data_IF_274453409249
#
_entry.id   IF_274453409249
#
_cell.length_a   1.000
_cell.length_b   1.000
_cell.length_c   1.000
_cell.angle_alpha   90.00
_cell.angle_beta   90.00
_cell.angle_gamma   90.00
#
_symmetry.space_group_name_H-M   'P 1'
#
loop_
_entity.id
_entity.type
_entity.pdbx_description
1 polymer ?
#
# COMPACT_ATOMS: atom_id res chain seq x y z
N UNK A 1 23.98 -23.93 5.00
CA UNK A 1 22.42 -24.98 5.89
C UNK A 1 21.39 -23.90 5.86
N UNK A 2 20.18 -23.84 5.16
CA UNK A 2 19.25 -22.95 5.22
C UNK A 2 18.41 -23.66 6.77
N UNK A 3 17.97 -22.88 7.94
CA UNK A 3 17.07 -23.41 8.47
C UNK A 3 15.69 -23.30 7.97
N UNK A 4 15.68 -24.45 7.83
CA UNK A 4 14.27 -24.93 7.11
C UNK A 4 12.98 -24.23 8.64
N UNK A 5 12.75 -23.29 8.72
CA UNK A 5 11.74 -22.83 9.63
C UNK A 5 10.95 -23.44 9.63
N UNK A 6 10.12 -24.60 10.40
CA UNK A 6 9.10 -25.81 9.85
C UNK A 6 8.08 -24.84 11.37
N UNK A 7 7.29 -23.42 10.60
CA UNK A 7 6.09 -23.10 11.47
C UNK A 7 5.11 -24.34 11.40
N UNK A 8 4.93 -24.15 12.71
CA UNK A 8 3.44 -25.24 12.99
C UNK A 8 1.87 -24.15 12.37
N UNK A 9 0.79 -24.64 11.79
CA UNK A 9 0.01 -24.04 11.65
C UNK A 9 -0.42 -22.79 12.58
N UNK A 10 -0.88 -23.38 13.50
CA UNK A 10 -1.27 -22.26 14.84
C UNK A 10 -0.11 -21.34 14.75
N UNK A 11 1.10 -21.40 14.57
CA UNK A 11 2.46 -20.24 14.34
C UNK A 11 2.07 -19.24 13.42
N UNK A 12 1.47 -19.81 12.06
CA UNK A 12 1.36 -19.25 11.14
C UNK A 12 -0.20 -18.16 11.16
N UNK A 13 -0.81 -18.95 11.67
CA UNK A 13 -2.16 -18.22 12.20
C UNK A 13 -2.01 -17.43 12.74
N UNK A 14 -1.71 -17.41 14.35
CA UNK A 14 -1.40 -16.27 15.16
C UNK A 14 -0.77 -15.18 14.52
N UNK A 15 0.17 -15.57 13.32
CA UNK A 15 1.32 -14.68 13.45
C UNK A 15 0.50 -13.59 12.13
N UNK A 16 -0.49 -14.60 11.45
CA UNK A 16 -1.77 -13.37 10.83
C UNK A 16 -2.71 -12.85 10.58
N UNK A 17 -2.81 -13.40 12.20
CA UNK A 17 -4.04 -12.65 12.84
C UNK A 17 -3.18 -11.14 13.60
N UNK A 18 -2.34 -11.29 14.12
CA UNK A 18 -1.70 -9.85 14.64
C UNK A 18 -1.32 -8.85 13.30
N UNK A 19 -1.10 -9.38 12.15
CA UNK A 19 -1.23 -8.40 10.70
C UNK A 19 -2.67 -7.81 10.27
N UNK A 20 -3.40 -8.88 10.50
CA UNK A 20 -4.60 -8.25 10.34
C UNK A 20 -5.53 -7.40 11.41
N UNK A 21 -5.07 -7.69 12.77
CA UNK A 21 -5.44 -6.76 13.16
C UNK A 21 -5.01 -5.71 13.21
N UNK A 22 -4.00 -5.44 12.94
CA UNK A 22 -3.54 -3.44 11.92
C UNK A 22 -3.83 -3.49 10.77
N UNK A 23 -4.27 -4.41 10.24
CA UNK A 23 -4.56 -3.94 8.27
C UNK A 23 -5.29 -2.89 8.66
N UNK A 24 -6.36 -2.81 9.15
CA UNK A 24 -6.99 -1.61 8.45
C UNK A 24 -6.34 0.12 9.05
N UNK A 25 -5.37 -0.12 10.27
CA UNK A 25 -4.86 1.31 10.20
C UNK A 25 -3.80 1.37 9.82
N UNK A 26 -2.68 0.46 9.39
CA UNK A 26 -2.11 0.23 7.91
C UNK A 26 -2.40 0.85 7.02
N UNK A 27 -3.48 0.29 6.26
CA UNK A 27 -4.28 0.86 5.41
C UNK A 27 -4.89 2.43 5.26
N UNK A 28 -4.82 2.81 6.54
CA UNK A 28 -5.31 4.67 6.68
C UNK A 28 -3.92 4.92 6.74
N UNK A 29 -2.77 4.96 7.26
CA UNK A 29 -1.26 5.32 7.19
C UNK A 29 -1.06 5.41 5.98
N UNK A 30 -0.86 4.76 5.20
CA UNK A 30 -0.54 4.48 4.00
C UNK A 30 -1.45 5.14 2.92
N UNK A 31 -2.42 5.31 3.01
CA UNK A 31 -3.38 6.28 2.17
C UNK A 31 -3.32 7.45 2.11
N UNK A 32 -3.24 7.86 3.54
CA UNK A 32 -2.80 9.25 4.06
C UNK A 32 -1.52 9.38 3.54
N UNK A 33 -0.88 8.75 3.80
CA UNK A 33 0.64 8.98 2.65
C UNK A 33 0.73 9.39 1.21
N UNK A 34 -0.37 8.42 0.90
CA UNK A 34 -0.55 8.43 -0.58
C UNK A 34 -1.12 9.88 -0.89
N UNK A 35 -2.15 10.43 -0.32
CA UNK A 35 -2.46 11.56 -0.45
C UNK A 35 -1.50 12.77 -0.26
N UNK A 36 -1.15 12.75 0.97
CA UNK A 36 0.09 13.64 0.90
C UNK A 36 0.63 13.90 -0.27
N UNK A 37 1.44 12.67 -0.82
CA UNK A 37 2.34 13.11 -2.06
C UNK A 37 1.48 13.20 -3.10
N UNK A 38 0.45 12.54 -3.82
CA UNK A 38 -0.55 13.19 -4.38
C UNK A 38 -0.53 14.62 -4.76
N UNK A 39 -1.23 15.46 -3.62
CA UNK A 39 -1.79 16.79 -2.84
C UNK A 39 -0.52 17.67 -3.08
N UNK A 40 0.83 17.26 -3.09
CA UNK A 40 1.79 17.75 -2.87
C UNK A 40 2.17 18.64 -4.03
N UNK A 41 1.71 17.95 -5.11
CA UNK A 41 2.20 18.50 -6.63
C UNK A 41 1.25 18.27 -7.66
N UNK A 42 0.46 19.28 -8.46
CA UNK A 42 -0.09 19.14 -9.58
C UNK A 42 0.54 17.82 -10.56
N UNK A 43 0.27 17.01 -11.33
CA UNK A 43 1.05 15.87 -12.18
C UNK A 43 1.32 14.76 -11.11
N UNK A 44 1.69 14.48 -9.86
CA UNK A 44 1.60 13.49 -9.04
C UNK A 44 1.02 12.24 -9.07
N UNK A 45 -0.32 12.29 -9.05
CA UNK A 45 -1.08 11.64 -9.16
C UNK A 45 -0.80 10.59 -10.18
N UNK A 46 -0.64 10.83 -11.82
CA UNK A 46 -0.11 10.83 -12.91
C UNK A 46 1.19 10.02 -12.82
N UNK A 47 2.51 10.79 -12.65
CA UNK A 47 3.55 10.26 -11.91
C UNK A 47 3.27 9.02 -11.20
N UNK A 48 3.00 9.00 -10.11
CA UNK A 48 2.62 7.78 -9.42
C UNK A 48 1.93 6.72 -10.57
N UNK A 49 1.15 7.20 -11.31
CA UNK A 49 0.19 5.66 -11.93
C UNK A 49 1.07 5.65 -12.70
N UNK A 50 2.27 6.09 -13.60
CA UNK A 50 2.97 5.38 -14.75
C UNK A 50 4.30 4.91 -13.80
N UNK A 51 4.70 5.33 -12.53
CA UNK A 51 5.76 4.59 -11.76
C UNK A 51 5.21 2.92 -11.27
N UNK A 52 3.77 3.34 -10.56
CA UNK A 52 3.50 1.48 -10.69
C UNK A 52 2.79 1.01 -11.16
N UNK A 53 2.44 1.52 -12.34
CA UNK A 53 1.38 0.91 -13.18
C UNK A 53 -0.20 0.63 -12.36
N UNK A 54 -0.28 1.44 -11.65
CA UNK A 54 -1.69 1.24 -11.03
C UNK A 54 -2.47 2.34 -11.89
N UNK A 55 -3.57 2.56 -12.49
CA UNK A 55 -4.44 2.97 -13.01
C UNK A 55 -4.61 4.46 -12.12
N UNK A 56 -4.89 5.92 -12.44
CA UNK A 56 -5.16 6.77 -11.83
C UNK A 56 -6.53 6.58 -10.98
N UNK A 57 -7.24 6.33 -11.87
CA UNK A 57 -9.20 6.45 -11.82
C UNK A 57 -8.68 5.13 -10.35
N UNK A 58 -8.10 3.73 -10.18
CA UNK A 58 -8.02 3.25 -8.86
C UNK A 58 -7.31 3.84 -7.43
N UNK A 59 -6.31 4.93 -7.88
CA UNK A 59 -5.46 5.79 -6.99
C UNK A 59 -6.77 6.85 -6.46
N UNK A 60 -7.73 7.82 -7.70
CA UNK A 60 -8.31 8.38 -7.53
C UNK A 60 -9.74 8.03 -6.19
N UNK A 61 -9.82 6.35 -6.74
CA UNK A 61 -11.02 6.08 -5.63
C UNK A 61 -10.03 5.46 -4.70
N UNK A 62 -9.19 5.03 -4.26
CA UNK A 62 -8.25 4.57 -2.78
C UNK A 62 -8.65 6.42 -2.34
N UNK A 63 -8.18 7.74 -2.73
CA UNK A 63 -7.99 8.91 -2.02
C UNK A 63 -9.48 9.68 -1.90
N UNK A 64 -10.21 9.36 -2.66
CA UNK A 64 -11.87 9.58 -2.22
C UNK A 64 -12.60 8.45 -1.69
N UNK A 65 -12.05 7.64 -1.24
CA UNK A 65 -12.56 6.43 -0.57
C UNK A 65 -14.00 6.05 -0.90
N UNK A 66 -14.14 5.87 -2.62
CA UNK A 66 -15.06 5.46 -3.08
C UNK A 66 -14.95 4.33 -3.79
N UNK A 67 -16.36 3.88 -4.57
CA UNK A 67 -16.30 2.19 -5.01
C UNK A 67 -15.90 1.80 -4.04
N UNK A 68 -14.86 0.30 -4.83
CA UNK A 68 -13.86 -0.18 -3.92
C UNK A 68 -12.42 -0.23 -3.84
N UNK A 69 -12.32 0.66 -2.93
CA UNK A 69 -10.81 0.72 -3.04
C UNK A 69 -9.35 -0.18 -3.36
N UNK A 70 -8.29 0.05 -4.15
CA UNK A 70 -7.51 -1.10 -3.74
C UNK A 70 -7.31 -1.75 -2.87
N UNK A 71 -6.82 -3.42 -2.70
CA UNK A 71 -6.65 -4.10 -2.02
C UNK A 71 -4.91 -3.48 -1.08
N UNK A 72 -4.69 -4.07 -0.37
CA UNK A 72 -3.68 -3.82 0.46
C UNK A 72 -2.05 -3.45 -0.38
N UNK A 73 -2.32 -4.71 -0.91
CA UNK A 73 -0.88 -5.20 -1.94
C UNK A 73 -0.87 -3.88 -2.99
N UNK A 74 -1.86 -3.25 -3.64
CA UNK A 74 -1.60 -1.79 -4.56
C UNK A 74 -1.28 -0.55 -3.91
N UNK A 75 -1.75 -0.63 -2.36
CA UNK A 75 -1.58 0.21 -1.30
C UNK A 75 -0.08 0.54 -1.00
N UNK A 76 0.52 -0.76 -0.86
CA UNK A 76 2.11 -1.14 -0.38
C UNK A 76 2.89 -0.50 -1.74
N UNK A 77 2.24 -1.09 -3.00
CA UNK A 77 3.06 -0.95 -4.22
C UNK A 77 3.37 0.67 -4.38
N UNK A 78 2.26 1.42 -4.06
CA UNK A 78 2.03 2.84 -4.22
C UNK A 78 2.99 3.40 -3.24
N UNK A 79 3.25 2.77 -1.79
CA UNK A 79 3.56 3.72 -0.93
C UNK A 79 5.58 3.04 -1.16
N UNK A 80 5.85 2.22 -1.95
CA UNK A 80 7.05 1.93 -2.52
C UNK A 80 7.48 2.74 -3.26
N UNK A 81 6.52 3.30 -4.78
CA UNK A 81 6.94 3.95 -5.41
C UNK A 81 7.14 5.29 -5.28
N UNK A 82 6.07 6.24 -4.04
CA UNK A 82 6.09 7.13 -3.95
C UNK A 82 7.68 7.21 -3.12
N UNK A 83 8.31 6.53 -2.66
CA UNK A 83 9.67 6.43 -1.51
C UNK A 83 10.61 6.40 -2.75
N UNK A 84 10.41 5.59 -3.97
CA UNK A 84 11.57 5.84 -5.03
C UNK A 84 11.50 7.30 -5.62
N UNK A 85 10.46 7.80 -5.95
CA UNK A 85 9.71 8.78 -6.53
C UNK A 85 10.50 10.26 -5.42
N UNK A 86 10.75 10.37 -4.25
CA UNK A 86 10.94 10.79 -3.73
C UNK A 86 12.61 11.31 -3.85
N UNK A 87 13.16 10.39 -3.72
CA UNK A 87 14.41 10.34 -3.71
C UNK A 87 15.38 10.21 -4.83
N UNK A 88 14.47 10.53 -6.52
CA UNK A 88 15.32 10.69 -7.46
C UNK A 88 14.92 12.31 -7.73
#
# INVERSE_FOLDING_TARGET
MKDGMNRTPDQVIRQRRKCVDSEESDKEILTEYIREFVESKRGNQKRLAEASGVAESAISNLLKNTRKPPGMENILLLAEKIQKLIQD
#
